data_IF_210677763402
#
_entry.id   IF_210677763402
#
_cell.length_a   1.000
_cell.length_b   1.000
_cell.length_c   1.000
_cell.angle_alpha   90.00
_cell.angle_beta   90.00
_cell.angle_gamma   90.00
#
_symmetry.space_group_name_H-M   'P 1'
#
loop_
_entity.id
_entity.type
_entity.pdbx_description
1 polymer ?
#
# COMPACT_ATOMS: atom_id res chain seq x y z
N UNK A 1 52.53 -4.56 -9.03
CA UNK A 1 53.01 -3.87 -7.74
C UNK A 1 53.39 -2.37 -8.05
N UNK A 2 52.95 -1.77 -9.44
CA UNK A 2 53.03 -0.60 -9.76
C UNK A 2 51.49 0.35 -9.12
N UNK A 3 50.71 -0.59 -9.55
CA UNK A 3 49.11 -0.27 -9.35
C UNK A 3 48.94 -0.46 -8.46
N UNK A 4 48.88 -1.01 -7.44
CA UNK A 4 49.03 -1.88 -6.17
C UNK A 4 49.50 -0.18 -4.77
N UNK A 5 50.67 0.46 -5.25
CA UNK A 5 51.25 1.68 -4.82
C UNK A 5 50.52 2.79 -5.13
N UNK A 6 49.77 3.13 -6.33
CA UNK A 6 49.47 3.94 -6.59
C UNK A 6 48.38 4.38 -5.99
N UNK A 7 47.04 3.13 -5.75
CA UNK A 7 45.51 3.04 -5.07
C UNK A 7 46.31 3.65 -3.33
N UNK A 8 47.28 3.31 -2.88
CA UNK A 8 47.87 3.21 -1.46
C UNK A 8 48.29 4.74 -1.13
N UNK A 9 48.53 5.48 -2.37
CA UNK A 9 48.91 6.78 -2.40
C UNK A 9 47.89 8.06 -2.15
N UNK A 10 46.74 6.93 -2.20
CA UNK A 10 45.33 7.81 -2.30
C UNK A 10 44.38 8.00 -0.88
N UNK A 11 44.96 7.00 0.02
CA UNK A 11 44.30 7.08 1.15
C UNK A 11 45.71 7.28 2.33
N UNK A 12 44.85 7.97 3.83
CA UNK A 12 45.87 8.18 4.51
C UNK A 12 44.93 7.77 5.62
N UNK A 13 46.03 7.28 7.00
CA UNK A 13 45.64 7.24 8.52
C UNK A 13 45.29 8.39 9.53
N UNK A 14 43.99 8.44 10.00
CA UNK A 14 44.13 10.04 10.46
C UNK A 14 43.81 9.34 12.52
N UNK A 15 44.73 9.80 13.11
CA UNK A 15 44.94 9.91 14.66
C UNK A 15 43.66 11.17 15.26
N UNK A 16 42.83 11.37 14.46
CA UNK A 16 42.40 12.90 15.05
C UNK A 16 40.53 11.90 15.63
N UNK A 17 40.55 12.92 16.55
CA UNK A 17 39.29 13.02 17.18
C UNK A 17 37.67 13.48 16.67
N UNK A 18 36.63 12.73 16.50
CA UNK A 18 35.29 13.09 15.40
C UNK A 18 35.34 14.66 14.99
N UNK A 19 35.93 15.80 16.50
CA UNK A 19 35.28 16.89 16.57
C UNK A 19 36.84 17.84 15.80
N UNK A 20 37.53 17.02 16.03
CA UNK A 20 39.05 17.52 14.94
C UNK A 20 38.80 16.98 13.21
N UNK A 21 38.23 16.29 13.38
CA UNK A 21 38.40 15.91 11.97
C UNK A 21 36.78 16.89 11.44
N UNK A 22 35.88 17.31 12.34
CA UNK A 22 34.89 18.66 11.65
C UNK A 22 35.54 19.55 11.16
N UNK A 23 36.24 19.94 12.25
CA UNK A 23 37.02 21.31 12.08
C UNK A 23 37.78 21.41 11.06
N UNK A 24 38.76 20.24 10.87
CA UNK A 24 39.64 19.97 9.55
C UNK A 24 38.86 20.01 8.38
N UNK A 25 37.49 19.49 8.43
CA UNK A 25 36.77 19.46 6.66
C UNK A 25 35.85 20.23 6.76
N UNK A 26 36.16 21.60 7.63
CA UNK A 26 35.50 22.78 7.24
C UNK A 26 34.03 22.59 7.26
N UNK A 27 33.11 23.58 6.64
CA UNK A 27 31.77 23.74 6.53
C UNK A 27 31.33 23.73 5.22
N UNK A 28 30.00 24.30 4.73
CA UNK A 28 29.39 23.88 3.31
C UNK A 28 29.56 25.79 3.01
N UNK A 29 30.21 26.92 3.83
CA UNK A 29 30.81 27.42 2.80
C UNK A 29 32.56 27.62 3.02
N UNK A 30 33.00 27.38 4.04
CA UNK A 30 33.85 27.27 3.91
C UNK A 30 34.99 25.71 3.93
N UNK A 31 36.37 26.51 3.09
CA UNK A 31 36.98 24.95 2.77
C UNK A 31 37.44 23.97 3.58
N UNK A 32 37.71 23.00 3.63
CA UNK A 32 38.59 22.42 4.41
C UNK A 32 39.87 22.59 4.96
N UNK A 33 40.80 22.15 5.56
CA UNK A 33 42.37 22.28 5.68
C UNK A 33 42.99 20.68 5.50
N UNK A 34 44.37 20.80 4.85
CA UNK A 34 45.00 19.43 4.62
C UNK A 34 45.29 19.41 6.21
N UNK A 35 45.52 17.76 6.49
CA UNK A 35 45.96 17.28 7.92
C UNK A 35 47.39 16.68 7.56
N UNK A 36 48.39 17.09 8.59
CA UNK A 36 49.92 16.66 8.50
C UNK A 36 49.64 15.33 8.76
N UNK A 37 48.67 14.57 8.89
CA UNK A 37 48.55 12.90 9.10
C UNK A 37 48.53 12.53 7.40
N UNK A 38 48.35 13.26 6.64
CA UNK A 38 48.29 12.46 5.40
C UNK A 38 49.64 12.70 4.30
N UNK A 39 50.65 13.17 5.34
CA UNK A 39 52.68 12.98 4.17
C UNK A 39 52.90 11.81 5.32
N UNK A 40 52.19 11.14 6.01
CA UNK A 40 52.39 9.79 6.24
C UNK A 40 53.10 8.72 4.91
N UNK A 41 54.44 7.89 5.06
CA UNK A 41 54.61 7.59 3.58
C UNK A 41 53.44 6.38 3.15
N UNK A 42 53.38 5.69 2.66
CA UNK A 42 52.53 4.34 2.45
C UNK A 42 52.76 3.33 3.20
N UNK A 43 53.89 3.10 3.17
CA UNK A 43 54.56 1.97 4.26
C UNK A 43 53.85 2.18 5.88
N UNK A 44 54.35 3.86 6.07
CA UNK A 44 53.69 3.74 7.37
C UNK A 44 52.25 3.67 7.62
N UNK A 45 51.35 4.00 6.47
CA UNK A 45 50.12 4.09 6.62
C UNK A 45 49.56 2.72 6.55
N UNK A 46 50.33 1.37 5.97
CA UNK A 46 49.89 0.29 5.69
C UNK A 46 49.90 -0.61 6.79
N UNK A 47 51.20 0.02 8.34
CA UNK A 47 51.60 -1.04 9.18
C UNK A 47 50.57 0.13 9.88
N UNK A 48 49.85 0.67 9.94
CA UNK A 48 48.99 1.15 10.86
C UNK A 48 47.40 0.74 10.32
N UNK A 49 47.18 0.41 9.21
CA UNK A 49 45.88 -0.44 8.77
C UNK A 49 46.18 -1.49 9.11
N UNK A 50 47.14 -2.32 9.05
CA UNK A 50 47.36 -3.65 9.89
C UNK A 50 46.83 -3.61 11.37
N UNK A 51 47.79 -2.55 12.01
CA UNK A 51 47.57 -2.41 13.19
C UNK A 51 45.83 -2.26 13.42
N UNK A 52 44.93 -1.78 12.72
CA UNK A 52 43.78 -1.33 12.37
C UNK A 52 42.77 -2.92 12.91
N UNK A 53 43.33 -3.26 12.31
CA UNK A 53 42.50 -4.89 12.03
C UNK A 53 42.66 -5.48 12.52
N UNK A 54 43.80 -5.66 13.19
CA UNK A 54 44.56 -6.72 14.03
C UNK A 54 44.15 -5.75 15.77
N UNK A 55 43.21 -4.81 15.68
CA UNK A 55 42.63 -4.32 16.79
C UNK A 55 43.44 -3.99 18.00
N UNK A 56 44.30 -3.01 17.49
CA UNK A 56 45.60 -2.59 18.91
C UNK A 56 44.43 -1.04 18.90
N UNK A 57 43.94 -0.79 18.25
CA UNK A 57 43.33 0.77 18.43
C UNK A 57 41.88 0.74 19.14
N UNK A 58 41.69 1.36 19.56
CA UNK A 58 39.99 1.82 20.31
C UNK A 58 39.16 2.35 19.38
N UNK A 59 37.95 1.87 19.05
CA UNK A 59 36.76 2.88 18.90
C UNK A 59 36.72 4.20 18.74
N UNK A 60 36.98 4.77 17.40
CA UNK A 60 37.02 6.11 16.92
C UNK A 60 38.40 6.95 16.87
N UNK A 61 39.38 5.97 17.62
CA UNK A 61 41.08 6.05 17.52
C UNK A 61 41.37 6.28 16.49
N UNK A 62 41.34 5.99 15.18
CA UNK A 62 42.13 5.69 14.04
C UNK A 62 40.80 5.14 12.83
N UNK A 63 41.08 6.06 12.03
CA UNK A 63 39.71 6.06 10.75
C UNK A 63 40.59 5.91 9.44
N UNK A 64 40.37 5.38 8.74
CA UNK A 64 41.25 5.81 7.19
C UNK A 64 40.43 6.22 6.50
N UNK A 65 40.94 7.24 5.57
CA UNK A 65 40.10 8.43 4.73
C UNK A 65 40.64 7.96 3.35
N UNK A 66 40.02 8.46 2.66
CA UNK A 66 40.48 8.63 0.93
C UNK A 66 40.78 10.26 1.05
N UNK A 67 42.26 10.19 -0.01
CA UNK A 67 42.83 11.71 -0.08
C UNK A 67 42.33 11.82 -1.31
N UNK A 68 41.53 13.23 -1.49
CA UNK A 68 40.47 13.87 -2.69
C UNK A 68 41.08 14.96 -2.65
N UNK A 69 40.27 16.31 -2.29
CA UNK A 69 40.65 17.40 -2.48
C UNK A 69 39.66 17.83 -1.17
N UNK A 70 40.80 18.76 0.11
CA UNK A 70 40.12 19.15 0.91
C UNK A 70 39.52 20.54 0.71
N UNK A 71 39.60 20.96 -0.06
CA UNK A 71 38.87 22.17 -0.75
C UNK A 71 37.58 21.84 -1.71
N UNK A 72 37.54 21.08 -2.00
CA UNK A 72 36.02 20.62 -2.68
C UNK A 72 34.80 21.26 -2.24
N UNK A 73 34.12 21.83 -3.42
CA UNK A 73 32.74 22.36 -2.87
C UNK A 73 31.81 21.19 -2.27
N UNK A 74 32.04 20.09 -2.80
CA UNK A 74 31.03 19.19 -2.32
C UNK A 74 31.99 18.16 -0.77
N UNK A 75 31.21 18.49 0.22
CA UNK A 75 31.58 18.16 1.30
C UNK A 75 31.81 16.58 1.38
N UNK A 76 31.35 15.90 0.61
CA UNK A 76 31.02 14.23 0.52
C UNK A 76 32.81 13.94 -0.14
N UNK A 77 33.73 14.72 -0.75
CA UNK A 77 35.26 14.78 -1.31
C UNK A 77 36.07 15.58 -0.69
N UNK A 78 35.70 15.98 0.61
CA UNK A 78 36.79 16.40 1.48
C UNK A 78 37.32 15.41 3.02
N UNK A 79 38.42 14.37 1.95
CA UNK A 79 38.93 12.85 2.31
C UNK A 79 38.24 12.37 3.17
N UNK A 80 36.71 11.62 2.59
CA UNK A 80 35.79 10.94 3.28
C UNK A 80 36.29 9.67 3.92
N UNK A 81 35.97 9.45 5.15
CA UNK A 81 36.57 8.40 5.89
C UNK A 81 36.02 6.65 5.00
N UNK A 82 36.65 5.92 5.07
CA UNK A 82 36.25 4.67 3.87
C UNK A 82 36.56 3.50 5.04
N UNK A 83 37.00 3.36 5.89
CA UNK A 83 37.47 2.67 7.07
C UNK A 83 37.19 3.46 8.52
N UNK A 84 36.42 2.55 9.64
CA UNK A 84 36.50 2.70 11.15
C UNK A 84 36.66 1.61 11.39
N UNK A 85 37.72 1.89 13.17
CA UNK A 85 37.81 0.29 14.14
C UNK A 85 36.29 0.77 14.85
N UNK A 86 35.83 -0.31 14.87
CA UNK A 86 34.20 -0.69 15.41
C UNK A 86 34.52 -1.81 16.27
N UNK A 87 34.59 -2.23 17.42
CA UNK A 87 34.50 -3.16 18.07
C UNK A 87 32.61 -3.90 18.67
N UNK A 88 32.19 -4.20 18.06
CA UNK A 88 31.27 -4.87 17.71
C UNK A 88 30.82 -6.06 17.33
N UNK A 89 29.61 -7.32 17.41
CA UNK A 89 29.80 -8.60 17.32
C UNK A 89 28.69 -8.35 16.36
N UNK A 90 29.15 -8.42 15.15
CA UNK A 90 28.58 -8.80 13.50
C UNK A 90 27.71 -10.19 13.46
N UNK A 91 26.18 -10.33 12.78
CA UNK A 91 25.76 -11.18 12.86
C UNK A 91 25.98 -12.48 12.33
N UNK A 92 26.72 -12.10 11.13
CA UNK A 92 26.97 -13.42 10.07
C UNK A 92 29.06 -13.68 10.46
N UNK A 93 29.55 -12.76 10.70
CA UNK A 93 31.20 -13.32 11.18
C UNK A 93 31.75 -13.04 12.57
N UNK A 94 30.86 -12.90 13.38
CA UNK A 94 31.32 -12.47 14.96
C UNK A 94 32.06 -11.34 14.97
N UNK A 95 32.74 -11.76 16.17
CA UNK A 95 33.77 -10.62 16.50
C UNK A 95 35.45 -11.33 15.40
N UNK A 96 34.91 -11.45 14.22
CA UNK A 96 36.56 -11.60 13.62
C UNK A 96 36.94 -10.57 13.08
N UNK A 97 36.23 -9.26 12.80
CA UNK A 97 36.26 -7.68 12.18
C UNK A 97 36.35 -6.84 13.29
N UNK A 98 37.27 -6.36 13.55
CA UNK A 98 37.16 -4.75 14.31
C UNK A 98 37.29 -3.85 13.21
N UNK A 99 37.40 -3.51 12.43
CA UNK A 99 37.25 -2.35 11.28
C UNK A 99 36.30 -2.57 10.29
N UNK A 100 35.37 -1.43 9.71
CA UNK A 100 34.37 -1.85 9.28
C UNK A 100 34.19 -0.57 8.13
N UNK A 101 34.18 -1.04 6.66
CA UNK A 101 33.73 0.07 5.83
C UNK A 101 32.77 0.85 5.88
N UNK A 102 32.82 2.14 5.65
CA UNK A 102 31.60 3.18 5.58
C UNK A 102 30.76 3.13 4.19
N UNK A 103 29.36 3.17 4.46
CA UNK A 103 28.72 3.17 3.58
C UNK A 103 28.80 3.48 2.02
N UNK A 104 29.51 4.49 1.85
CA UNK A 104 30.17 5.23 0.75
C UNK A 104 31.08 4.98 0.04
N UNK A 105 32.05 3.81 0.86
CA UNK A 105 32.83 2.91 0.29
C UNK A 105 32.32 1.48 0.04
N UNK A 106 31.84 1.29 0.49
CA UNK A 106 31.21 -0.24 0.56
C UNK A 106 29.97 -0.31 -0.68
N UNK A 107 29.40 0.62 -0.62
CA UNK A 107 28.31 0.77 -1.68
C UNK A 107 28.86 0.17 -3.20
N UNK A 108 29.57 1.43 -4.25
CA UNK A 108 30.37 0.94 -5.16
C UNK A 108 30.84 -0.40 -4.89
N UNK A 109 31.57 -0.87 -4.50
CA UNK A 109 32.73 -1.98 -4.67
C UNK A 109 31.25 -2.83 -4.72
N UNK A 110 30.54 -3.01 -3.63
CA UNK A 110 29.39 -4.48 -3.40
C UNK A 110 28.70 -4.07 -4.87
N UNK A 111 28.20 -3.52 -5.80
CA UNK A 111 27.73 -3.05 -7.11
C UNK A 111 28.37 -3.39 -8.12
N UNK A 112 29.63 -3.16 -8.14
CA UNK A 112 30.66 -3.56 -9.13
C UNK A 112 31.20 -5.04 -8.82
N UNK A 113 31.19 -5.98 -7.76
CA UNK A 113 31.33 -7.21 -7.48
C UNK A 113 30.08 -7.71 -8.22
N UNK A 114 28.83 -7.04 -7.40
CA UNK A 114 27.99 -8.36 -8.15
C UNK A 114 27.30 -8.21 -9.30
N UNK A 115 28.21 -7.46 -10.06
CA UNK A 115 28.30 -6.74 -11.68
C UNK A 115 26.65 -6.41 -11.79
N UNK A 116 26.25 -5.22 -10.94
CA UNK A 116 25.11 -4.28 -11.08
C UNK A 116 25.42 -3.26 -12.20
N UNK A 117 24.80 -3.02 -13.03
CA UNK A 117 25.19 -1.91 -14.20
C UNK A 117 24.21 -0.98 -13.64
N UNK A 118 23.16 -0.54 -13.12
CA UNK A 118 22.35 1.02 -12.77
C UNK A 118 22.46 0.35 -11.46
N UNK A 119 22.72 1.17 -10.32
CA UNK A 119 22.75 1.10 -9.21
C UNK A 119 21.50 2.64 -8.87
N UNK A 120 20.45 1.93 -8.16
CA UNK A 120 19.54 3.11 -8.04
C UNK A 120 19.17 3.41 -6.58
N UNK A 121 19.32 4.90 -6.27
CA UNK A 121 19.59 5.42 -5.09
C UNK A 121 18.39 6.39 -4.98
N UNK A 122 18.17 6.58 -3.78
CA UNK A 122 17.39 8.00 -3.37
C UNK A 122 17.98 9.08 -3.63
N UNK A 123 17.09 10.49 -4.25
CA UNK A 123 17.65 11.72 -4.38
C UNK A 123 19.02 12.27 -3.18
N UNK A 124 18.88 12.02 -2.39
CA UNK A 124 19.30 12.06 -1.04
C UNK A 124 21.15 11.85 -1.26
N UNK A 125 21.74 11.21 -2.08
CA UNK A 125 22.97 10.02 -2.67
C UNK A 125 23.00 11.34 -3.68
N UNK A 126 22.59 12.24 -4.24
CA UNK A 126 23.10 13.12 -5.52
C UNK A 126 24.64 13.53 -5.23
N UNK A 127 24.52 14.59 -3.95
CA UNK A 127 25.95 14.85 -3.93
C UNK A 127 26.93 13.40 -3.84
N UNK A 128 26.60 12.28 -3.50
CA UNK A 128 27.44 11.16 -2.79
C UNK A 128 27.99 10.21 -4.16
N UNK A 129 27.48 10.70 -5.24
CA UNK A 129 27.74 9.95 -6.69
C UNK A 129 28.76 10.50 -7.13
N UNK A 130 29.73 11.58 -7.23
CA UNK A 130 30.99 12.14 -7.58
C UNK A 130 32.05 10.92 -6.44
N UNK A 131 31.86 10.81 -5.47
CA UNK A 131 32.37 9.88 -4.28
C UNK A 131 32.55 8.51 -4.42
N UNK A 132 30.89 8.35 -5.50
CA UNK A 132 30.69 6.74 -6.18
C UNK A 132 31.68 6.59 -7.54
N UNK A 133 31.59 7.35 -8.16
CA UNK A 133 32.33 7.70 -9.25
C UNK A 133 34.14 7.59 -9.15
N UNK A 134 34.59 8.22 -8.06
CA UNK A 134 35.74 8.29 -7.69
C UNK A 134 36.41 6.90 -7.35
N UNK A 135 35.28 6.30 -5.84
CA UNK A 135 36.05 4.47 -5.37
C UNK A 135 35.96 3.81 -6.86
N UNK A 136 34.80 3.76 -7.88
CA UNK A 136 34.78 2.79 -8.80
C UNK A 136 35.97 2.79 -9.93
N UNK A 137 36.33 4.38 -10.10
CA UNK A 137 37.13 4.20 -11.21
C UNK A 137 38.96 4.32 -10.40
N UNK A 138 39.08 4.22 -9.60
CA UNK A 138 40.37 4.25 -8.57
C UNK A 138 40.79 2.76 -8.28
N UNK A 139 39.47 1.98 -7.98
CA UNK A 139 39.64 0.79 -8.09
C UNK A 139 39.93 -0.18 -9.35
N UNK A 140 39.43 0.48 -10.87
CA UNK A 140 40.20 0.21 -11.80
C UNK A 140 38.56 -0.99 -12.41
N UNK A 141 37.84 -1.07 -11.98
CA UNK A 141 37.02 -2.32 -12.67
C UNK A 141 36.59 -1.82 -13.66
N UNK A 142 36.69 -3.11 -15.17
CA UNK A 142 36.32 -3.14 -16.40
C UNK A 142 35.15 -2.95 -16.34
N UNK A 143 33.67 -3.10 -15.36
CA UNK A 143 32.65 -2.79 -15.76
C UNK A 143 32.15 -1.70 -14.58
N UNK A 144 32.10 -0.66 -14.57
CA UNK A 144 32.16 -0.06 -13.49
C UNK A 144 30.64 0.40 -13.61
N UNK A 145 29.87 0.10 -12.30
CA UNK A 145 28.38 0.27 -12.35
C UNK A 145 28.42 2.04 -12.41
N UNK A 146 26.58 2.31 -12.87
CA UNK A 146 26.40 3.66 -12.65
C UNK A 146 25.61 3.85 -11.47
N UNK A 147 25.68 4.88 -10.78
CA UNK A 147 24.91 5.56 -9.93
C UNK A 147 23.72 6.34 -10.44
N UNK A 148 22.07 6.09 -10.10
CA UNK A 148 21.12 7.05 -10.90
C UNK A 148 20.12 7.25 -9.64
N UNK A 149 19.91 8.94 -9.25
CA UNK A 149 18.98 8.89 -8.35
C UNK A 149 17.40 9.32 -8.82
N UNK A 150 16.78 8.95 -7.63
CA UNK A 150 15.32 9.31 -8.02
C UNK A 150 14.81 10.35 -6.88
N UNK A 151 13.35 11.17 -7.03
CA UNK A 151 12.82 11.75 -6.11
C UNK A 151 12.44 10.59 -5.37
N UNK A 152 11.94 10.85 -4.14
CA UNK A 152 10.49 10.58 -3.35
C UNK A 152 9.20 10.64 -3.50
N UNK A 153 8.27 9.72 -3.93
CA UNK A 153 6.91 9.66 -4.18
C UNK A 153 6.40 10.03 -3.01
N UNK A 154 5.41 11.41 -2.41
CA UNK A 154 4.66 11.52 -1.62
C UNK A 154 3.53 11.09 -1.56
N UNK A 155 2.74 10.51 -1.50
CA UNK A 155 0.95 10.37 -1.57
C UNK A 155 0.57 11.52 -0.65
N UNK A 156 -0.60 12.14 -0.84
CA UNK A 156 -1.20 12.76 0.51
C UNK A 156 -2.22 11.87 1.64
N UNK A 157 -2.13 12.46 2.28
CA UNK A 157 -2.99 12.15 3.26
C UNK A 157 -2.65 10.46 3.68
N UNK A 158 -1.64 9.80 3.60
CA UNK A 158 -0.58 8.77 4.34
C UNK A 158 0.48 8.76 4.82
N UNK A 159 0.18 8.19 5.83
CA UNK A 159 1.55 7.82 6.88
C UNK A 159 2.90 6.54 5.89
N UNK A 160 3.65 7.44 5.49
CA UNK A 160 5.11 6.04 5.03
C UNK A 160 6.32 6.63 5.93
N UNK A 161 6.57 7.27 6.65
CA UNK A 161 7.77 7.29 7.98
C UNK A 161 7.86 6.46 8.86
N UNK A 162 8.95 5.19 8.92
CA UNK A 162 8.73 3.98 9.39
C UNK A 162 8.71 3.87 10.90
N UNK A 163 9.28 5.18 11.46
CA UNK A 163 9.33 5.33 12.36
C UNK A 163 7.71 5.56 13.64
N UNK A 164 6.91 6.30 12.82
CA UNK A 164 5.52 6.60 12.98
C UNK A 164 4.94 5.30 12.60
N UNK A 165 5.20 4.65 11.52
CA UNK A 165 4.58 2.97 11.48
C UNK A 165 4.72 2.34 12.61
N UNK A 166 5.94 2.47 12.81
CA UNK A 166 6.49 1.37 14.06
C UNK A 166 5.70 2.28 15.37
N UNK A 167 5.80 2.99 15.67
CA UNK A 167 5.10 3.78 17.01
C UNK A 167 3.47 3.17 16.74
N UNK A 168 2.23 3.28 15.84
CA UNK A 168 1.49 2.74 15.55
C UNK A 168 1.48 1.40 15.66
N UNK A 169 1.74 0.80 15.83
CA UNK A 169 2.00 -0.80 15.76
C UNK A 169 2.18 -1.33 17.32
N UNK A 170 3.21 -0.07 17.94
CA UNK A 170 3.62 -0.08 19.48
C UNK A 170 2.57 -0.70 19.86
N UNK A 171 1.64 1.28 19.88
CA UNK A 171 0.21 1.48 20.50
C UNK A 171 -0.72 1.18 20.08
N UNK A 172 -0.74 -0.10 19.34
CA UNK A 172 -1.69 -0.96 19.01
C UNK A 172 -2.89 -0.22 18.18
N UNK A 173 -2.41 1.20 17.48
CA UNK A 173 -3.78 1.69 16.73
C UNK A 173 -3.80 1.33 15.47
N UNK A 174 -3.04 0.06 14.42
CA UNK A 174 -3.09 -0.45 14.01
C UNK A 174 -2.65 -2.15 13.92
N UNK A 175 -3.10 -2.63 13.25
CA UNK A 175 -3.00 -4.69 13.68
C UNK A 175 -1.81 -5.17 13.22
N UNK A 176 -0.81 -4.33 12.78
CA UNK A 176 0.35 -4.71 12.45
C UNK A 176 1.21 -4.24 11.15
N UNK A 177 2.31 -4.13 10.43
CA UNK A 177 2.73 -3.89 9.56
C UNK A 177 1.97 -4.05 7.95
N UNK A 178 1.15 -4.72 8.56
CA UNK A 178 0.46 -5.54 7.16
C UNK A 178 -1.13 -5.11 7.22
N UNK A 179 -1.73 -3.89 7.92
CA UNK A 179 -2.96 -3.50 8.20
C UNK A 179 -3.26 -2.58 7.25
N UNK A 180 -4.28 -3.34 6.58
CA UNK A 180 -4.78 -2.74 5.67
C UNK A 180 -4.60 -1.01 5.29
N UNK A 181 -4.56 -0.09 6.49
CA UNK A 181 -4.88 1.39 6.63
C UNK A 181 -3.80 1.77 6.37
N UNK A 182 -2.16 0.69 5.85
CA UNK A 182 -0.84 1.45 5.38
C UNK A 182 -0.78 0.93 4.26
N UNK A 183 -0.08 2.10 4.12
CA UNK A 183 0.41 1.49 2.40
C UNK A 183 2.27 1.20 1.78
N UNK A 184 2.58 0.16 2.69
CA UNK A 184 3.31 -0.48 2.59
C UNK A 184 2.84 -1.87 1.97
N UNK A 185 3.92 -2.24 1.08
CA UNK A 185 3.50 -3.30 -0.24
C UNK A 185 2.30 -5.04 0.79
N UNK A 186 3.09 -4.98 1.88
CA UNK A 186 2.36 -6.00 3.01
C UNK A 186 1.21 -5.26 2.88
N UNK A 187 0.25 -4.62 3.43
CA UNK A 187 -0.49 -3.68 3.85
C UNK A 187 -1.76 -3.76 2.62
N UNK A 188 -1.01 -3.60 1.07
CA UNK A 188 -1.60 -3.13 0.08
C UNK A 188 -2.00 -4.53 -0.81
N UNK A 189 -1.16 -5.25 -0.22
CA UNK A 189 -1.24 -6.55 -0.93
C UNK A 189 -2.55 -7.26 0.50
N UNK A 190 -2.75 -7.39 1.41
CA UNK A 190 -3.41 -7.69 2.03
C UNK A 190 -4.97 -6.91 1.78
N UNK A 191 -5.11 -5.80 1.95
CA UNK A 191 -6.18 -5.07 1.40
C UNK A 191 -6.64 -5.18 -0.16
N UNK A 192 -5.90 -6.15 -0.88
CA UNK A 192 -6.17 -6.84 -2.09
C UNK A 192 -6.07 -5.89 -3.38
N UNK A 193 -4.80 -5.36 -2.99
CA UNK A 193 -4.15 -4.14 -4.27
C UNK A 193 -3.56 -5.31 -4.85
N UNK A 194 -3.69 -5.17 -6.28
CA UNK A 194 -2.64 -6.23 -7.48
C UNK A 194 -1.52 -5.59 -7.56
N UNK A 195 -0.28 -6.40 -7.98
CA UNK A 195 1.11 -5.75 -8.25
C UNK A 195 0.46 -4.90 -10.06
N UNK A 196 -0.24 -4.92 -10.62
CA UNK A 196 -0.89 -4.57 -12.12
C UNK A 196 -0.82 -3.44 -11.73
N UNK A 197 -1.46 -3.09 -10.71
CA UNK A 197 -2.29 -1.74 -10.76
C UNK A 197 -1.18 -0.76 -9.85
N UNK A 198 -0.29 -1.45 -9.01
CA UNK A 198 0.68 -0.72 -8.50
C UNK A 198 1.88 -0.04 -9.65
N UNK A 199 2.00 -1.71 -10.55
CA UNK A 199 3.11 -0.82 -11.37
C UNK A 199 2.41 0.27 -12.58
N UNK A 200 0.79 0.44 -12.52
CA UNK A 200 0.34 1.38 -13.25
C UNK A 200 0.03 2.27 -12.93
N UNK A 201 0.17 2.48 -11.80
CA UNK A 201 0.23 3.83 -10.47
C UNK A 201 1.49 4.86 -10.78
N UNK A 202 2.65 3.57 -10.64
CA UNK A 202 4.03 4.07 -10.75
C UNK A 202 4.23 4.81 -12.03
N UNK A 203 3.99 3.70 -13.13
CA UNK A 203 3.93 4.54 -14.34
C UNK A 203 3.38 5.88 -14.80
N UNK A 204 2.03 6.10 -13.95
CA UNK A 204 1.55 7.16 -14.38
C UNK A 204 2.53 8.26 -13.40
N UNK A 205 2.82 8.23 -12.54
CA UNK A 205 3.42 9.19 -11.46
C UNK A 205 4.79 9.27 -12.56
N UNK A 206 5.40 8.61 -13.20
CA UNK A 206 6.42 8.70 -14.06
C UNK A 206 7.77 8.67 -13.06
N UNK A 207 8.83 9.18 -13.89
CA UNK A 207 10.46 9.07 -12.95
C UNK A 207 10.77 10.97 -12.88
N UNK A 208 11.16 11.34 -12.16
CA UNK A 208 11.67 12.52 -11.33
C UNK A 208 12.46 12.80 -10.66
N UNK A 209 13.64 13.71 -10.85
CA UNK A 209 14.33 14.05 -9.62
C UNK A 209 13.71 15.44 -9.05
N UNK A 210 12.89 15.63 -9.19
CA UNK A 210 12.40 16.86 -7.78
C UNK A 210 10.82 15.88 -7.56
N UNK A 211 10.45 16.04 -6.19
CA UNK A 211 10.12 15.39 -4.92
C UNK A 211 8.92 16.23 -5.66
N UNK A 212 7.57 14.97 -5.54
CA UNK A 212 6.49 15.29 -6.08
C UNK A 212 5.22 14.70 -5.40
N UNK A 213 4.56 15.07 -5.26
CA UNK A 213 3.28 14.91 -4.03
C UNK A 213 1.86 14.04 -4.88
N UNK A 214 1.83 13.01 -5.30
CA UNK A 214 0.54 12.24 -5.93
C UNK A 214 -0.76 12.26 -5.24
N UNK A 215 -1.79 12.40 -5.21
CA UNK A 215 -3.34 12.26 -4.76
C UNK A 215 -3.24 10.40 -4.79
N UNK A 216 -3.14 10.25 -3.72
CA UNK A 216 -3.97 9.03 -3.29
C UNK A 216 -5.34 8.06 -4.26
N UNK A 217 -6.10 9.22 -4.39
CA UNK A 217 -7.19 8.65 -5.43
C UNK A 217 -6.77 8.11 -6.57
N UNK A 218 -4.99 8.64 -7.25
CA UNK A 218 -4.76 8.21 -8.40
C UNK A 218 -4.03 6.63 -8.20
N UNK A 219 -3.72 6.00 -6.71
CA UNK A 219 -3.95 4.90 -6.49
C UNK A 219 -5.18 4.04 -6.80
N UNK A 220 -5.86 4.87 -6.23
CA UNK A 220 -7.25 4.02 -6.02
C UNK A 220 -8.12 4.00 -7.38
N UNK A 221 -7.68 4.87 -8.06
CA UNK A 221 -8.19 4.92 -9.95
C UNK A 221 -7.32 3.41 -10.53
N UNK A 222 -6.33 3.19 -9.98
CA UNK A 222 -5.82 2.23 -10.81
C UNK A 222 -5.88 0.93 -10.47
N UNK A 223 -6.28 0.69 -9.42
CA UNK A 223 -7.17 -0.72 -8.79
C UNK A 223 -7.84 -1.08 -9.19
N UNK A 224 -8.84 0.10 -9.23
CA UNK A 224 -10.73 0.40 -9.35
C UNK A 224 -10.43 0.03 -11.08
N UNK A 225 -9.84 0.15 -12.05
CA UNK A 225 -9.57 -0.37 -13.45
C UNK A 225 -9.16 -1.61 -13.70
N UNK A 226 -7.97 -1.93 -13.05
CA UNK A 226 -7.70 -3.03 -12.56
C UNK A 226 -8.78 -3.77 -12.59
N UNK A 227 -9.62 -3.63 -11.53
CA UNK A 227 -10.36 -4.73 -11.12
C UNK A 227 -11.46 -5.57 -11.64
N UNK A 228 -11.67 -3.84 -12.40
CA UNK A 228 -13.41 -3.50 -13.27
C UNK A 228 -13.99 -5.01 -14.10
N UNK A 229 -12.50 -5.16 -14.97
CA UNK A 229 -12.57 -6.54 -16.18
C UNK A 229 -12.33 -8.18 -15.57
N UNK A 230 -11.79 -7.72 -14.51
CA UNK A 230 -10.79 -8.99 -14.47
C UNK A 230 -11.41 -9.73 -13.16
N UNK A 231 -12.52 -9.14 -12.23
CA UNK A 231 -13.26 -9.67 -11.13
C UNK A 231 -15.06 -9.97 -11.49
N UNK A 232 -15.42 -11.26 -10.99
CA UNK A 232 -17.28 -11.38 -10.53
C UNK A 232 -17.38 -10.19 -10.00
N UNK A 233 -18.81 -9.75 -10.30
CA UNK A 233 -20.01 -9.04 -9.25
C UNK A 233 -20.81 -9.75 -8.75
N UNK A 234 -20.78 -9.56 -7.41
CA UNK A 234 -21.64 -11.14 -6.58
C UNK A 234 -22.58 -9.46 -5.32
N UNK A 235 -23.37 -10.31 -5.19
CA UNK A 235 -24.13 -9.95 -4.60
C UNK A 235 -24.44 -9.82 -3.10
N UNK A 236 -24.19 -8.33 -2.34
CA UNK A 236 -23.66 -8.28 -0.63
C UNK A 236 -24.55 -7.37 -0.05
N UNK A 237 -25.32 -7.81 1.10
CA UNK A 237 -26.24 -7.10 2.31
C UNK A 237 -25.25 -6.28 2.99
N UNK A 238 -24.90 -5.48 3.07
CA UNK A 238 -23.75 -4.97 4.49
C UNK A 238 -24.74 -4.78 5.78
N UNK A 239 -26.35 -4.12 5.29
CA UNK A 239 -26.87 -3.85 6.32
C UNK A 239 -28.45 -4.24 6.54
N UNK A 240 -28.72 -5.52 6.58
CA UNK A 240 -29.71 -6.28 6.38
C UNK A 240 -30.99 -5.93 6.82
N UNK A 241 -31.87 -6.09 6.03
CA UNK A 241 -33.23 -5.90 6.32
C UNK A 241 -34.09 -6.81 5.71
N UNK A 242 -34.87 -7.52 6.07
CA UNK A 242 -35.77 -9.01 5.57
C UNK A 242 -36.71 -8.65 4.45
N UNK A 243 -36.73 -8.90 3.57
CA UNK A 243 -37.66 -8.96 2.40
C UNK A 243 -38.42 -10.21 2.05
N UNK A 244 -39.59 -10.14 2.44
CA UNK A 244 -40.74 -11.12 2.30
C UNK A 244 -41.80 -11.22 0.77
N UNK A 245 -41.89 -12.27 -0.25
CA UNK A 245 -42.57 -11.81 -0.98
C UNK A 245 -43.62 -12.69 -1.03
N UNK A 246 -45.01 -12.47 -0.35
CA UNK A 246 -46.06 -13.07 0.42
C UNK A 246 -46.76 -13.76 -0.87
N UNK A 247 -46.37 -13.56 -2.06
CA UNK A 247 -47.65 -14.38 -3.05
C UNK A 247 -46.15 -15.21 -4.01
N UNK A 248 -44.55 -15.23 -3.25
CA UNK A 248 -44.30 -16.35 -3.87
C UNK A 248 -44.05 -17.71 -2.97
N UNK A 249 -44.34 -18.52 -3.65
CA UNK A 249 -45.10 -20.24 -3.26
C UNK A 249 -43.75 -20.17 -2.15
N UNK A 250 -44.37 -20.63 -1.17
CA UNK A 250 -43.87 -21.49 0.21
C UNK A 250 -43.00 -22.76 -0.31
N UNK A 251 -41.55 -22.68 -0.04
CA UNK A 251 -40.53 -24.04 -0.15
C UNK A 251 -40.02 -23.82 -1.54
N UNK A 252 -40.97 -23.14 -2.41
CA UNK A 252 -39.76 -23.27 -3.98
C UNK A 252 -38.75 -22.10 -3.76
N UNK A 253 -37.47 -22.74 -4.56
CA UNK A 253 -36.59 -22.04 -4.80
C UNK A 253 -36.20 -22.29 -6.34
N UNK A 254 -36.13 -21.07 -7.10
CA UNK A 254 -35.75 -20.97 -8.23
C UNK A 254 -34.27 -20.37 -8.51
N UNK A 255 -33.74 -20.92 -9.60
CA UNK A 255 -32.11 -20.73 -9.58
C UNK A 255 -32.03 -19.35 -10.55
N UNK A 256 -31.62 -18.74 -10.71
CA UNK A 256 -31.17 -17.95 -11.64
C UNK A 256 -30.00 -17.62 -12.70
N UNK A 257 -29.69 -17.71 -13.54
CA UNK A 257 -28.33 -17.35 -14.66
C UNK A 257 -27.91 -15.84 -14.55
N UNK A 258 -26.68 -15.71 -13.50
CA UNK A 258 -26.49 -14.14 -13.31
C UNK A 258 -25.06 -14.54 -14.08
N UNK A 259 -24.36 -13.60 -14.85
CA UNK A 259 -23.31 -13.14 -15.68
C UNK A 259 -22.32 -12.50 -14.48
N UNK A 260 -21.33 -13.61 -13.92
CA UNK A 260 -20.24 -12.84 -13.72
C UNK A 260 -19.64 -11.51 -13.64
N UNK A 261 -19.49 -11.54 -15.05
CA UNK A 261 -19.22 -9.88 -14.95
C UNK A 261 -19.98 -9.51 -16.69
N UNK A 262 -20.54 -8.21 -16.58
CA UNK A 262 -21.36 -7.70 -17.94
C UNK A 262 -19.93 -7.57 -18.96
N UNK A 263 -19.15 -6.38 -18.40
CA UNK A 263 -18.01 -6.42 -19.22
C UNK A 263 -16.88 -7.23 -19.77
N UNK A 264 -16.85 -8.60 -19.19
CA UNK A 264 -16.19 -9.56 -19.55
C UNK A 264 -16.98 -11.06 -19.30
N UNK A 265 -17.23 -11.83 -20.61
CA UNK A 265 -18.20 -12.98 -20.97
C UNK A 265 -17.11 -14.06 -20.60
N UNK A 266 -16.09 -14.09 -20.61
CA UNK A 266 -14.76 -15.08 -20.23
C UNK A 266 -15.24 -15.43 -18.63
N UNK A 267 -15.29 -14.44 -17.87
CA UNK A 267 -15.53 -14.84 -16.41
C UNK A 267 -16.62 -15.70 -16.00
N UNK A 268 -17.46 -15.92 -17.26
CA UNK A 268 -19.31 -16.77 -17.48
C UNK A 268 -20.40 -16.53 -16.17
N UNK A 269 -21.22 -17.53 -15.66
CA UNK A 269 -22.05 -16.98 -15.22
C UNK A 269 -22.28 -18.14 -14.05
N UNK A 270 -23.41 -17.70 -13.26
CA UNK A 270 -23.45 -18.53 -11.86
C UNK A 270 -25.28 -18.96 -11.70
N UNK A 271 -25.36 -19.50 -10.69
CA UNK A 271 -27.25 -19.51 -10.34
C UNK A 271 -27.17 -19.34 -9.14
N UNK A 272 -27.81 -18.29 -9.12
CA UNK A 272 -27.64 -17.54 -7.84
C UNK A 272 -29.92 -18.04 -7.59
N UNK A 273 -29.90 -19.20 -6.02
CA UNK A 273 -31.07 -19.17 -5.59
C UNK A 273 -32.09 -17.83 -5.36
N UNK A 274 -33.03 -18.28 -5.99
CA UNK A 274 -34.48 -16.83 -5.19
C UNK A 274 -35.51 -17.82 -4.68
N UNK A 275 -36.02 -17.13 -3.87
CA UNK A 275 -36.92 -17.99 -2.96
C UNK A 275 -38.08 -16.88 -1.84
N UNK A 276 -38.67 -17.11 -1.36
CA UNK A 276 -39.51 -16.30 -1.02
C UNK A 276 -39.14 -14.76 0.40
N UNK A 277 -37.54 -15.37 1.09
CA UNK A 277 -37.23 -14.85 2.01
C UNK A 277 -35.60 -14.46 1.53
N UNK A 278 -36.11 -12.83 1.12
CA UNK A 278 -34.55 -12.49 0.88
C UNK A 278 -34.02 -11.15 2.04
N UNK A 279 -32.74 -10.73 1.82
CA UNK A 279 -31.85 -10.16 2.52
C UNK A 279 -31.78 -8.76 1.57
N UNK A 280 -32.54 -7.43 1.84
CA UNK A 280 -31.97 -6.18 0.60
C UNK A 280 -30.99 -5.22 2.16
N UNK A 281 -29.97 -4.18 1.40
CA UNK A 281 -29.56 -3.58 2.52
C UNK A 281 -30.57 -2.29 3.00
N UNK A 282 -30.69 -2.10 4.19
CA UNK A 282 -31.60 -1.41 4.63
C UNK A 282 -31.64 0.13 4.27
N UNK A 283 -31.30 0.61 3.42
CA UNK A 283 -30.57 2.30 2.82
C UNK A 283 -31.25 1.54 1.41
N UNK A 284 -32.14 0.50 0.97
CA UNK A 284 -33.34 0.69 -0.03
C UNK A 284 -34.52 0.40 0.37
N UNK A 285 -34.73 0.92 1.16
CA UNK A 285 -36.19 0.71 1.83
C UNK A 285 -36.13 2.48 3.05
N UNK A 286 -37.11 2.49 2.23
CA UNK A 286 -37.75 3.95 3.46
C UNK A 286 -39.21 4.12 3.78
N UNK A 287 -39.62 4.52 4.73
CA UNK A 287 -41.04 4.34 4.90
C UNK A 287 -41.57 5.52 4.65
N UNK A 288 -40.92 6.70 4.31
CA UNK A 288 -41.22 7.64 4.27
C UNK A 288 -39.88 9.06 3.24
N UNK A 289 -40.02 8.38 2.53
CA UNK A 289 -39.05 8.64 1.17
C UNK A 289 -38.95 10.27 0.77
N UNK A 290 -37.86 10.71 0.58
CA UNK A 290 -37.61 11.85 0.13
C UNK A 290 -37.84 12.40 -1.43
N UNK A 291 -38.23 13.40 -2.36
CA UNK A 291 -38.27 13.75 -3.46
C UNK A 291 -37.27 13.00 -4.31
N UNK A 292 -37.53 11.94 -5.55
CA UNK A 292 -36.52 11.68 -6.10
C UNK A 292 -35.72 10.41 -5.17
N UNK A 293 -36.09 9.92 -4.51
CA UNK A 293 -35.87 8.03 -4.02
C UNK A 293 -36.94 7.17 -5.13
N UNK A 294 -35.91 6.54 -5.37
CA UNK A 294 -36.34 5.65 -6.02
C UNK A 294 -36.11 4.06 -6.14
N UNK A 295 -35.87 4.14 -4.70
CA UNK A 295 -35.21 2.47 -4.07
C UNK A 295 -36.96 2.31 -3.45
N UNK A 296 -37.13 1.05 -2.36
CA UNK A 296 -38.50 0.64 -1.96
C UNK A 296 -38.98 1.47 -0.70
N UNK A 297 -40.21 1.86 -0.82
CA UNK A 297 -41.14 2.36 -0.20
C UNK A 297 -42.54 1.91 -0.31
N UNK A 298 -43.19 2.17 0.80
CA UNK A 298 -44.79 1.39 0.72
C UNK A 298 -45.84 1.86 -0.33
N UNK A 299 -46.14 0.96 -1.63
CA UNK A 299 -46.91 1.17 -2.55
C UNK A 299 -46.06 1.42 -3.90
N UNK A 300 -44.59 1.69 -3.44
CA UNK A 300 -43.65 1.70 -4.54
C UNK A 300 -43.39 0.07 -5.26
N UNK A 301 -42.97 0.49 -6.63
CA UNK A 301 -42.54 -1.58 -7.56
C UNK A 301 -41.07 -0.75 -7.51
N UNK A 302 -40.00 -1.71 -7.35
CA UNK A 302 -38.85 -1.96 -7.96
C UNK A 302 -38.34 -3.18 -8.53
N UNK A 303 -36.93 -3.24 -8.98
CA UNK A 303 -36.52 -4.61 -9.54
C UNK A 303 -36.05 -5.10 -8.69
N UNK A 304 -35.59 -6.25 -8.34
CA UNK A 304 -34.90 -7.26 -7.60
C UNK A 304 -33.81 -7.65 -8.81
N UNK A 305 -32.69 -7.45 -8.71
CA UNK A 305 -31.42 -7.22 -9.39
C UNK A 305 -31.47 -9.13 -9.69
N UNK A 306 -31.22 -8.97 -11.33
CA UNK A 306 -31.45 -10.09 -12.14
C UNK A 306 -32.86 -11.16 -12.05
N UNK A 307 -33.66 -10.70 -11.29
CA UNK A 307 -34.96 -11.04 -10.63
C UNK A 307 -36.57 -10.71 -11.22
N UNK A 308 -37.33 -10.29 -10.55
CA UNK A 308 -38.41 -9.52 -10.72
C UNK A 308 -38.53 -8.18 -10.28
N UNK A 309 -40.16 -7.55 -10.39
CA UNK A 309 -40.62 -7.02 -10.02
C UNK A 309 -40.96 -6.73 -9.30
N UNK A 310 -41.08 -5.85 -7.52
CA UNK A 310 -41.27 -6.71 -6.59
C UNK A 310 -41.96 -5.00 -5.89
N UNK A 311 -43.29 -5.28 -5.71
CA UNK A 311 -44.08 -3.84 -4.87
C UNK A 311 -44.38 -3.70 -3.19
N UNK A 312 -44.02 -2.93 -2.45
CA UNK A 312 -44.17 -2.87 -1.00
C UNK A 312 -45.68 -2.62 -0.62
N UNK A 313 -46.30 -3.72 -0.15
CA UNK A 313 -47.36 -3.43 0.46
C UNK A 313 -47.60 -2.95 2.31
N UNK A 314 -46.64 -3.85 2.55
CA UNK A 314 -46.38 -3.10 4.22
C UNK A 314 -45.00 -3.83 4.99
N UNK A 315 -44.86 -3.16 5.59
CA UNK A 315 -43.64 -3.74 6.78
C UNK A 315 -43.57 -3.36 7.97
N UNK A 316 -42.54 -4.12 9.08
CA UNK A 316 -42.59 -4.86 10.68
C UNK A 316 -41.97 -3.77 11.63
N UNK A 317 -42.30 -3.33 12.51
CA UNK A 317 -41.32 -2.87 13.03
C UNK A 317 -40.75 -3.38 14.10
N UNK A 318 -39.90 -3.15 15.16
CA UNK A 318 -39.27 -3.50 16.11
C UNK A 318 -39.72 -2.56 17.10
N UNK A 319 -39.95 -3.31 19.00
CA UNK A 319 -40.26 -2.09 19.70
C UNK A 319 -39.83 -0.97 19.98
N UNK A 320 -38.51 -0.53 19.01
CA UNK A 320 -37.93 0.90 18.75
C UNK A 320 -38.15 1.46 17.76
N UNK A 321 -39.09 1.13 17.10
CA UNK A 321 -40.00 1.91 16.41
C UNK A 321 -38.92 1.43 14.62
N UNK A 322 -37.84 0.34 14.83
CA UNK A 322 -36.99 -0.07 13.53
C UNK A 322 -37.46 -1.04 12.59
N UNK A 323 -37.55 -0.64 11.56
CA UNK A 323 -37.79 -1.41 10.17
C UNK A 323 -37.00 -2.71 10.04
N UNK A 324 -37.58 -4.07 10.57
CA UNK A 324 -36.96 -5.25 11.02
C UNK A 324 -37.22 -6.00 9.46
N UNK A 325 -38.57 -5.97 9.00
CA UNK A 325 -39.25 -6.94 7.84
C UNK A 325 -40.35 -5.65 6.62
N UNK A 326 -39.50 -6.45 5.44
CA UNK A 326 -40.58 -5.42 4.62
C UNK A 326 -41.34 -6.83 3.37
N UNK A 327 -42.83 -7.07 3.70
CA UNK A 327 -43.26 -7.36 2.64
C UNK A 327 -43.56 -6.66 1.64
N UNK A 328 -43.71 -7.76 -0.02
CA UNK A 328 -43.83 -7.16 -0.61
C UNK A 328 -44.61 -8.30 -1.41
N UNK A 329 -45.02 -7.99 -2.69
CA UNK A 329 -45.88 -8.75 -4.32
C UNK A 329 -44.96 -9.00 -4.83
N UNK A 330 -44.62 -10.09 -5.89
CA UNK A 330 -43.41 -9.94 -6.66
C UNK A 330 -44.80 -10.13 -8.36
N UNK A 331 -44.70 -9.72 -9.41
CA UNK A 331 -45.26 -10.16 -10.84
C UNK A 331 -44.19 -11.20 -11.25
N UNK A 332 -44.73 -12.24 -11.64
CA UNK A 332 -44.22 -13.25 -12.48
C UNK A 332 -43.91 -13.06 -14.25
N UNK A 333 -44.82 -12.11 -14.75
CA UNK A 333 -44.15 -12.10 -15.74
C UNK A 333 -42.79 -11.04 -16.21
N UNK A 334 -42.43 -10.57 -14.87
CA UNK A 334 -41.61 -9.46 -15.10
C UNK A 334 -40.37 -9.90 -14.89
N UNK A 335 -39.87 -11.37 -15.03
CA UNK A 335 -38.90 -12.22 -15.19
C UNK A 335 -37.58 -11.22 -15.84
N UNK A 336 -36.46 -10.74 -15.30
CA UNK A 336 -35.31 -10.32 -16.38
C UNK A 336 -34.96 -11.41 -17.25
N UNK A 337 -34.76 -11.28 -18.68
CA UNK A 337 -34.44 -11.68 -19.63
C UNK A 337 -35.85 -12.79 -20.61
N UNK A 338 -36.68 -12.36 -19.71
CA UNK A 338 -38.35 -12.81 -20.79
C UNK A 338 -38.67 -11.84 -22.00
N UNK A 339 -38.44 -10.51 -21.71
CA UNK A 339 -38.83 -9.50 -22.77
C UNK A 339 -39.64 -9.10 -22.54
N UNK A 340 -39.88 -8.71 -21.24
CA UNK A 340 -41.33 -8.08 -20.58
C UNK A 340 -41.15 -6.87 -21.04
N UNK A 341 -42.33 -6.20 -21.71
CA UNK A 341 -42.10 -4.68 -21.80
C UNK A 341 -43.46 -4.17 -21.43
N UNK A 342 -44.15 -4.08 -20.69
CA UNK A 342 -45.57 -4.23 -20.07
C UNK A 342 -45.15 -3.04 -19.32
N UNK A 343 -44.40 -2.46 -18.16
CA UNK A 343 -44.10 -1.57 -18.03
C UNK A 343 -42.66 -1.11 -17.25
N UNK A 344 -42.26 0.12 -16.90
CA UNK A 344 -40.64 0.28 -16.64
C UNK A 344 -40.69 0.70 -14.84
N UNK A 345 -40.01 0.25 -14.11
CA UNK A 345 -39.36 0.77 -12.70
C UNK A 345 -38.18 1.21 -12.84
N UNK A 346 -38.39 2.43 -12.03
CA UNK A 346 -36.76 3.22 -11.61
C UNK A 346 -35.60 2.99 -11.44
N UNK A 347 -35.83 2.67 -10.41
CA UNK A 347 -35.54 1.55 -9.14
C UNK A 347 -34.98 -0.03 -9.33
N UNK A 348 -33.39 -0.25 -9.35
CA UNK A 348 -33.19 -1.36 -9.12
C UNK A 348 -32.19 -1.94 -8.14
N UNK A 349 -32.38 -2.76 -7.18
CA UNK A 349 -31.62 -3.12 -5.78
C UNK A 349 -31.51 -4.55 -5.77
N UNK A 350 -29.99 -4.39 -5.32
CA UNK A 350 -29.37 -6.03 -5.01
C UNK A 350 -30.11 -6.78 -3.24
N UNK A 351 -29.88 -7.53 -3.68
CA UNK A 351 -30.35 -8.54 -2.69
C UNK A 351 -29.85 -10.01 -2.42
N UNK A 352 -29.99 -10.86 -1.27
CA UNK A 352 -29.47 -12.20 -1.01
C UNK A 352 -30.32 -13.17 -0.94
N UNK A 353 -30.50 -14.15 -1.16
CA UNK A 353 -31.29 -15.44 -0.40
C UNK A 353 -31.14 -15.50 1.02
N UNK A 354 -32.20 -15.07 1.81
CA UNK A 354 -31.79 -15.18 3.30
C UNK A 354 -31.56 -17.27 3.76
N UNK A 355 -32.57 -17.86 3.19
CA UNK A 355 -32.26 -19.04 3.55
C UNK A 355 -30.62 -19.69 3.28
N UNK A 356 -29.78 -19.22 2.24
CA UNK A 356 -28.98 -19.81 1.94
C UNK A 356 -27.87 -18.91 2.00
N UNK A 357 -27.97 -17.29 2.36
CA UNK A 357 -26.68 -16.50 2.52
C UNK A 357 -26.15 -16.66 3.48
N UNK A 358 -24.78 -16.68 3.46
CA UNK A 358 -24.08 -16.94 4.37
C UNK A 358 -23.05 -15.33 5.27
N UNK A 359 -23.41 -15.75 6.50
CA UNK A 359 -23.49 -13.88 7.77
C UNK A 359 -21.42 -14.03 7.29
N UNK A 360 -21.24 -12.64 7.15
CA UNK A 360 -19.86 -12.77 7.33
C UNK A 360 -19.62 -11.54 7.84
N UNK A 361 -18.40 -10.93 7.66
CA UNK A 361 -17.20 -9.68 8.13
C UNK A 361 -17.34 -8.80 7.37
N UNK A 362 -16.98 -7.53 7.78
CA UNK A 362 -16.64 -6.60 6.00
C UNK A 362 -16.13 -5.43 6.53
N UNK A 363 -15.17 -5.24 6.55
CA UNK A 363 -14.29 -4.27 6.93
C UNK A 363 -14.15 -2.93 5.95
N UNK A 364 -14.54 -1.81 6.34
CA UNK A 364 -14.41 -0.07 5.67
C UNK A 364 -13.30 0.23 6.01
N UNK A 365 -12.75 0.22 5.27
CA UNK A 365 -11.04 1.31 5.32
C UNK A 365 -11.14 2.48 4.42
N UNK A 366 -11.19 3.62 5.92
CA UNK A 366 -11.02 5.24 5.39
C UNK A 366 -9.60 5.85 5.67
N UNK A 367 -8.94 7.01 5.30
CA UNK A 367 -7.52 7.39 5.41
C UNK A 367 -7.62 7.20 7.15
N UNK A 368 -6.11 6.96 7.40
CA UNK A 368 -5.56 6.71 8.33
C UNK A 368 -5.59 7.54 9.04
N UNK A 369 -5.35 8.98 8.91
CA UNK A 369 -5.28 10.29 9.06
C UNK A 369 -6.33 11.15 8.30
N UNK A 370 -6.60 12.25 9.59
CA UNK A 370 -8.07 13.49 8.84
C UNK A 370 -7.25 14.30 8.10
N UNK A 371 -7.91 14.17 6.89
CA UNK A 371 -7.77 15.14 5.97
C UNK A 371 -7.53 16.48 5.59
N UNK A 372 -8.55 17.03 6.54
CA UNK A 372 -8.88 18.31 7.03
C UNK A 372 -7.65 19.06 7.78
N UNK A 373 -7.23 17.99 8.51
CA UNK A 373 -6.29 18.58 9.28
C UNK A 373 -4.89 18.72 9.00
N UNK A 374 -4.50 17.37 7.94
CA UNK A 374 -3.71 16.88 6.98
C UNK A 374 -2.47 15.75 8.08
N UNK A 375 -1.28 15.03 7.54
CA UNK A 375 -0.88 13.82 8.29
C UNK A 375 -0.12 14.56 9.78
N UNK A 376 0.00 15.24 9.46
CA UNK A 376 0.68 15.85 11.45
C UNK A 376 0.32 17.11 11.54
N UNK A 377 -0.24 16.88 13.17
CA UNK A 377 -0.01 18.06 14.12
C UNK A 377 0.87 19.12 13.76
N UNK A 378 0.72 20.68 13.83
CA UNK A 378 1.95 21.43 13.35
C UNK A 378 2.38 21.67 15.00
N UNK A 379 1.88 21.90 16.00
CA UNK A 379 1.96 22.34 17.17
C UNK A 379 3.47 21.20 18.05
N UNK A 380 3.03 20.01 17.71
CA UNK A 380 3.91 18.88 18.30
C UNK A 380 4.60 17.92 17.53
N UNK A 381 4.15 18.00 15.74
CA UNK A 381 4.75 16.97 14.82
C UNK A 381 3.85 15.36 14.94
N UNK A 382 3.02 15.39 16.31
CA UNK A 382 2.31 14.03 16.09
C UNK A 382 1.26 13.96 15.10
N UNK A 383 0.24 12.45 14.97
CA UNK A 383 -0.39 11.94 13.47
C UNK A 383 -1.55 12.56 13.93
N UNK A 384 -2.38 13.26 12.83
CA UNK A 384 -3.68 13.68 13.03
C UNK A 384 -4.70 12.29 12.62
N UNK A 385 -4.71 11.30 14.30
CA UNK A 385 -5.87 10.22 13.40
C UNK A 385 -6.65 10.82 13.46
N UNK A 386 -7.25 10.06 12.08
CA UNK A 386 -8.83 9.93 12.22
C UNK A 386 -9.17 8.35 12.50
N UNK A 387 -10.53 8.85 13.66
CA UNK A 387 -10.64 7.69 14.72
C UNK A 387 -11.83 6.45 14.04
N UNK A 388 -12.70 6.98 12.66
CA UNK A 388 -13.13 6.10 11.98
C UNK A 388 -12.63 5.59 10.57
N UNK A 389 -11.29 5.41 11.14
CA UNK A 389 -10.44 4.77 9.89
C UNK A 389 -10.74 3.44 9.75
N UNK A 390 -11.48 2.90 10.54
CA UNK A 390 -11.58 1.04 10.31
C UNK A 390 -13.17 0.91 10.45
N UNK A 391 -14.17 0.93 10.28
CA UNK A 391 -15.85 0.25 10.33
C UNK A 391 -15.97 -1.09 10.00
N UNK A 392 -16.09 -1.75 11.46
CA UNK A 392 -16.54 -3.26 11.20
C UNK A 392 -18.05 -3.27 11.16
N UNK A 393 -18.43 -4.40 10.34
CA UNK A 393 -19.53 -4.68 9.93
C UNK A 393 -19.75 -6.25 10.37
N UNK A 394 -20.56 -6.58 11.29
CA UNK A 394 -20.47 -8.04 11.44
C UNK A 394 -21.55 -9.21 11.00
N UNK A 395 -22.47 -8.26 10.76
CA UNK A 395 -23.87 -8.65 10.46
C UNK A 395 -24.03 -8.51 9.01
N UNK A 396 -22.93 -8.63 7.91
CA UNK A 396 -23.20 -8.79 6.79
C UNK A 396 -23.72 -10.51 6.15
N UNK A 397 -24.32 -10.02 4.94
CA UNK A 397 -24.44 -11.63 3.92
C UNK A 397 -24.12 -11.25 2.55
N UNK A 398 -23.79 -12.42 2.41
CA UNK A 398 -22.84 -12.86 0.70
C UNK A 398 -24.07 -14.01 0.23
N UNK A 399 -24.07 -13.66 -1.06
CA UNK A 399 -24.31 -15.09 -1.94
C UNK A 399 -23.70 -16.15 -1.43
N UNK A 400 -24.22 -17.37 -1.86
CA UNK A 400 -23.41 -18.48 -0.95
C UNK A 400 -22.49 -18.90 -1.80
N UNK A 401 -22.53 -18.62 -3.06
CA UNK A 401 -21.12 -19.06 -3.76
C UNK A 401 -19.89 -18.49 -2.92
N UNK A 402 -19.63 -17.12 -2.26
CA UNK A 402 -18.70 -16.33 -1.59
C UNK A 402 -18.27 -17.66 -0.11
N UNK A 403 -18.56 -18.77 -0.04
CA UNK A 403 -18.23 -19.05 1.20
C UNK A 403 -16.75 -20.46 0.54
N UNK A 404 -16.63 -20.44 -0.61
CA UNK A 404 -15.43 -21.06 -0.88
C UNK A 404 -14.36 -20.11 -1.55
N UNK A 405 -13.99 -19.37 -1.07
CA UNK A 405 -13.27 -18.10 -1.54
C UNK A 405 -11.86 -18.09 -0.58
N UNK A 406 -10.75 -18.65 -1.23
CA UNK A 406 -9.33 -18.39 -1.11
C UNK A 406 -8.80 -16.85 -0.55
N UNK A 407 -7.99 -16.80 0.21
CA UNK A 407 -7.43 -15.98 0.58
C UNK A 407 -6.62 -15.13 -0.50
N UNK A 408 -7.19 -13.58 -0.23
CA UNK A 408 -7.06 -12.57 -1.70
C UNK A 408 -7.95 -12.88 -2.88
N UNK A 409 -8.94 -13.71 -2.81
CA UNK A 409 -9.97 -13.57 -3.98
C UNK A 409 -11.09 -12.06 -3.78
N UNK A 410 -11.08 -11.53 -4.76
CA UNK A 410 -11.42 -10.23 -5.10
C UNK A 410 -12.47 -10.51 -5.55
N UNK A 411 -13.82 -9.80 -5.60
CA UNK A 411 -14.87 -9.30 -6.49
C UNK A 411 -15.47 -8.15 -5.95
N UNK A 412 -15.99 -8.06 -7.47
CA UNK A 412 -17.36 -6.50 -6.60
C UNK A 412 -18.44 -6.64 -6.15
N UNK A 413 -18.45 -5.99 -4.87
CA UNK A 413 -19.90 -6.20 -4.38
C UNK A 413 -20.60 -5.09 -4.87
N UNK A 414 -21.85 -5.56 -5.63
CA UNK A 414 -22.87 -5.13 -6.58
C UNK A 414 -23.35 -3.23 -5.75
N UNK A 415 -22.86 -2.70 -6.63
CA UNK A 415 -23.40 -0.73 -5.68
C UNK A 415 -22.36 -0.57 -4.16
N UNK A 416 -21.70 -1.49 -4.05
CA UNK A 416 -20.78 -1.08 -2.77
C UNK A 416 -19.67 -0.79 -2.87
N UNK A 417 -18.94 -1.65 -3.55
CA UNK A 417 -17.01 -1.56 -4.19
C UNK A 417 -16.49 -3.10 -4.23
N UNK A 418 -15.36 -2.63 -4.38
CA UNK A 418 -14.03 -4.04 -4.30
C UNK A 418 -14.10 -4.39 -3.16
N UNK A 419 -14.01 -5.60 -3.56
CA UNK A 419 -13.61 -6.68 -1.33
C UNK A 419 -12.85 -7.95 -1.96
N UNK A 420 -12.00 -7.97 -1.13
CA UNK A 420 -11.06 -8.79 -1.01
C UNK A 420 -10.94 -10.03 0.11
N UNK A 421 -10.95 -11.48 0.24
CA UNK A 421 -10.88 -12.12 0.92
C UNK A 421 -9.73 -11.65 1.97
N UNK A 422 -9.93 -11.23 2.90
CA UNK A 422 -9.20 -10.96 4.29
C UNK A 422 -8.02 -12.47 4.48
N UNK A 423 -6.65 -12.49 4.20
CA UNK A 423 -5.60 -13.36 4.18
C UNK A 423 -5.06 -14.59 5.65
N UNK A 424 -5.56 -13.46 6.78
CA UNK A 424 -5.37 -13.67 8.17
C UNK A 424 -6.47 -14.15 9.15
N UNK A 425 -7.66 -13.11 8.21
CA UNK A 425 -8.94 -13.78 9.42
C UNK A 425 -9.92 -14.24 8.84
N UNK A 426 -9.81 -14.52 7.45
CA UNK A 426 -11.30 -15.00 7.00
C UNK A 426 -10.75 -16.43 7.17
N UNK A 427 -12.15 -17.08 7.33
CA UNK A 427 -12.00 -18.75 7.42
C UNK A 427 -13.69 -18.73 6.74
N UNK A 428 -13.55 -20.17 6.21
CA UNK A 428 -14.71 -20.67 5.73
C UNK A 428 -16.37 -20.61 6.48
N UNK A 429 -15.97 -20.94 8.06
CA UNK A 429 -17.00 -20.47 9.41
C UNK A 429 -17.20 -19.06 9.27
N UNK A 430 -16.59 -18.29 9.25
CA UNK A 430 -16.16 -17.00 9.61
C UNK A 430 -15.66 -15.70 8.34
N UNK A 431 -16.65 -15.30 7.20
CA UNK A 431 -15.32 -14.95 6.07
C UNK A 431 -15.49 -13.49 6.26
N UNK A 432 -14.08 -13.44 6.17
CA UNK A 432 -13.78 -11.34 6.50
C UNK A 432 -14.01 -10.81 5.25
N UNK A 433 -14.12 -9.71 4.76
CA UNK A 433 -13.67 -9.19 3.18
C UNK A 433 -13.34 -7.85 3.78
N UNK A 434 -12.05 -7.51 3.12
CA UNK A 434 -11.76 -6.02 3.45
C UNK A 434 -12.25 -5.20 2.15
N UNK A 435 -12.86 -3.99 2.30
CA UNK A 435 -12.80 -3.16 1.01
C UNK A 435 -11.82 -2.91 0.41
N UNK A 436 -11.53 -3.35 -0.95
CA UNK A 436 -9.95 -2.44 -1.56
C UNK A 436 -10.16 -0.88 -1.81
N UNK A 437 -11.55 -1.21 -2.74
CA UNK A 437 -12.04 0.51 -2.75
C UNK A 437 -13.52 0.59 -3.39
N UNK A 438 -13.91 1.81 -2.82
CA UNK A 438 -15.13 2.30 -3.46
C UNK A 438 -15.64 2.51 -4.81
N UNK A 439 -16.77 2.09 -5.29
CA UNK A 439 -16.93 2.36 -7.29
C UNK A 439 -16.82 3.71 -7.17
N UNK A 440 -17.24 4.66 -6.65
CA UNK A 440 -17.07 6.27 -6.88
C UNK A 440 -15.50 6.50 -6.97
N UNK A 441 -14.94 7.02 -7.75
CA UNK A 441 -13.72 8.09 -7.88
C UNK A 441 -13.84 9.36 -7.49
N UNK A 442 -12.69 9.90 -6.86
CA UNK A 442 -12.32 11.62 -7.30
C UNK A 442 -11.46 11.66 -8.09
N UNK A 443 -10.85 11.07 -8.59
CA UNK A 443 -9.68 11.12 -9.54
C UNK A 443 -10.26 11.01 -11.00
N UNK A 444 -10.18 11.72 -11.81
CA UNK A 444 -9.93 11.76 -13.01
C UNK A 444 -8.35 12.16 -13.91
N UNK A 445 -8.69 11.03 -14.93
CA UNK A 445 -6.62 11.36 -15.68
C UNK A 445 -7.24 12.48 -16.50
N UNK A 446 -6.16 13.61 -16.66
CA UNK A 446 -6.31 14.59 -17.30
C UNK A 446 -6.65 14.00 -19.09
N UNK A 447 -7.24 14.87 -19.77
CA UNK A 447 -7.74 14.61 -20.94
C UNK A 447 -6.14 14.25 -21.69
N UNK A 448 -6.04 13.18 -22.56
CA UNK A 448 -4.92 13.49 -23.52
C UNK A 448 -5.01 14.57 -24.51
N UNK A 449 -4.00 15.69 -24.40
CA UNK A 449 -3.59 16.95 -25.33
C UNK A 449 -3.63 16.42 -26.49
#
# INVERSE_FOLDING_TARGET
>A
LHKEYRRQRQMCIRDRSADEIREYRGTLTEPGKDDPSCDRSVEENLALFEDMKNGKFKDGEKVLRAKIDMASPNINMRDPVIYRVAHMTHHRTGDTWCIYPMYDFAHPIEDAIEGVSHSICTLEFEDHRPLYDWVVRELEYEKPPKQIEFAKLYLTNVVTGKRYIKKLVEDGIVDGWDDPRLVSIAALRRRGFTPESIKRFVELCGISKSNSSVDYAMLEYCIREDLKMKKPRMMAVLDPIKLVIDNYPEGEVEYLDVANNLENEELGSRKVPFCRELYIDREDFMEEPPKKYFRLFPGNEVRLMHAYFVKCESFVKDENGKVIEVHCTYDPETKQGTGFTGRKVKGTIHWVPAPFAKKCEVRLYENLVDEEKGVYNKEDGSLNLNPDSLKVLKDCYVEPELVKVEPYDSFQFVRQGYFCADAKDSTPEHPVFNRIVSLKSSFKLPAQS
#
